data_IF_788703458538
#
_entry.id   IF_788703458538
#
_cell.length_a   1.000
_cell.length_b   1.000
_cell.length_c   1.000
_cell.angle_alpha   90.00
_cell.angle_beta   90.00
_cell.angle_gamma   90.00
#
_symmetry.space_group_name_H-M   'P 1'
#
loop_
_entity.id
_entity.type
_entity.pdbx_description
1 polymer ?
#
# COMPACT_ATOMS: atom_id res chain seq x y z
N UNK A 1 22.49 8.42 -47.58
CA UNK A 1 21.60 8.81 -47.12
C UNK A 1 20.65 7.17 -46.43
N UNK A 2 21.08 6.13 -46.87
CA UNK A 2 20.38 4.66 -46.75
C UNK A 2 21.71 4.58 -45.33
N UNK A 3 22.47 4.51 -45.26
CA UNK A 3 23.46 4.33 -44.10
C UNK A 3 22.85 4.60 -42.46
N UNK A 4 22.44 6.20 -42.86
CA UNK A 4 22.30 6.67 -41.58
C UNK A 4 20.38 6.57 -40.96
N UNK A 5 19.77 5.69 -42.14
CA UNK A 5 18.41 5.27 -41.91
C UNK A 5 18.83 3.74 -41.34
N UNK A 6 20.13 3.46 -41.85
CA UNK A 6 20.15 1.50 -40.56
C UNK A 6 20.62 2.25 -39.57
N UNK A 7 21.14 2.90 -39.55
CA UNK A 7 22.49 3.55 -38.31
C UNK A 7 20.89 3.54 -37.29
N UNK A 8 19.87 4.27 -37.74
CA UNK A 8 18.66 4.63 -36.97
C UNK A 8 18.06 3.32 -36.41
N UNK A 9 18.09 2.99 -37.46
CA UNK A 9 16.95 1.83 -37.43
C UNK A 9 17.68 0.58 -36.24
N UNK A 10 19.04 0.44 -36.09
CA UNK A 10 19.71 -0.50 -35.35
C UNK A 10 19.61 0.72 -34.00
N UNK A 11 20.07 1.50 -33.71
CA UNK A 11 19.51 2.21 -32.80
C UNK A 11 17.76 2.31 -31.84
N UNK A 12 17.42 2.61 -32.64
CA UNK A 12 15.59 2.44 -31.93
C UNK A 12 15.61 0.81 -31.34
N UNK A 13 16.13 -0.22 -32.50
CA UNK A 13 16.38 -1.59 -32.19
C UNK A 13 16.87 -1.57 -30.62
N UNK A 14 18.24 -1.02 -30.77
CA UNK A 14 18.72 -1.25 -29.14
C UNK A 14 17.89 -0.32 -28.08
N UNK A 15 17.29 0.30 -28.18
CA UNK A 15 16.86 0.67 -27.33
C UNK A 15 15.23 0.05 -27.16
N UNK A 16 14.92 -0.76 -27.61
CA UNK A 16 13.34 -1.47 -27.58
C UNK A 16 13.99 -2.76 -26.62
N UNK A 17 15.64 -3.32 -27.48
CA UNK A 17 16.33 -3.83 -26.14
C UNK A 17 16.09 -4.24 -25.22
N UNK A 18 16.63 -2.79 -24.72
CA UNK A 18 16.84 -2.43 -23.74
C UNK A 18 15.55 -2.04 -22.72
N UNK A 19 14.55 -1.52 -23.12
CA UNK A 19 12.90 -1.59 -22.51
C UNK A 19 12.65 -3.16 -22.09
N UNK A 20 12.71 -4.12 -23.21
CA UNK A 20 11.92 -5.31 -23.31
C UNK A 20 13.36 -6.22 -21.77
N UNK A 21 14.26 -5.56 -22.32
CA UNK A 21 15.57 -6.22 -21.16
C UNK A 21 15.05 -5.64 -19.44
N UNK A 22 14.86 -4.66 -19.70
CA UNK A 22 14.53 -3.92 -18.02
C UNK A 22 13.03 -4.56 -17.55
N UNK A 23 11.73 -5.24 -18.54
CA UNK A 23 10.79 -5.67 -18.20
C UNK A 23 11.29 -6.82 -17.48
N UNK A 24 12.22 -7.48 -18.55
CA UNK A 24 12.10 -9.03 -18.10
C UNK A 24 13.14 -8.89 -16.77
N UNK A 25 14.28 -8.04 -16.47
CA UNK A 25 14.91 -8.21 -15.10
C UNK A 25 14.02 -7.71 -14.19
N UNK A 26 12.81 -6.95 -14.45
CA UNK A 26 11.46 -6.56 -13.14
C UNK A 26 10.67 -7.69 -13.11
N UNK A 27 10.39 -8.48 -14.00
CA UNK A 27 9.54 -9.39 -14.20
C UNK A 27 8.79 -9.90 -13.09
N UNK A 28 9.81 -10.09 -11.66
CA UNK A 28 9.04 -10.43 -10.31
C UNK A 28 9.23 -9.60 -9.32
N UNK A 29 9.50 -8.27 -9.41
CA UNK A 29 9.20 -7.56 -8.88
C UNK A 29 7.33 -6.67 -8.94
N UNK A 30 7.42 -6.65 -7.08
CA UNK A 30 6.28 -6.45 -7.00
C UNK A 30 5.76 -4.77 -7.13
N UNK A 31 4.52 -5.09 -7.94
CA UNK A 31 4.30 -3.32 -8.58
C UNK A 31 5.23 -2.67 -9.41
N UNK A 32 6.25 -3.61 -10.03
CA UNK A 32 6.53 -2.96 -11.24
C UNK A 32 5.52 -2.55 -12.22
N UNK A 33 5.92 -1.61 -13.19
CA UNK A 33 5.03 -1.10 -14.42
C UNK A 33 5.83 -1.03 -15.78
N UNK A 34 5.41 -2.39 -16.48
CA UNK A 34 6.57 -2.38 -17.66
C UNK A 34 6.34 -1.20 -18.87
N UNK A 35 7.49 -1.29 -19.20
CA UNK A 35 7.61 0.20 -20.40
C UNK A 35 7.38 -0.60 -21.65
N UNK A 36 7.04 0.34 -22.80
CA UNK A 36 6.92 0.51 -23.88
C UNK A 36 7.73 1.39 -24.89
N UNK A 37 8.80 1.03 -25.65
CA UNK A 37 9.22 1.80 -26.46
C UNK A 37 8.23 2.02 -27.51
N UNK A 38 7.83 3.56 -27.67
CA UNK A 38 7.61 4.13 -29.33
C UNK A 38 8.31 4.60 -30.17
N UNK A 39 7.69 4.57 -31.42
CA UNK A 39 8.90 5.16 -32.29
C UNK A 39 8.22 6.37 -33.01
N UNK A 40 8.42 7.23 -33.45
CA UNK A 40 8.70 7.57 -34.80
C UNK A 40 9.07 7.89 -36.09
N UNK A 41 8.86 7.86 -37.28
CA UNK A 41 8.95 7.96 -38.76
C UNK A 41 9.05 9.37 -38.85
N UNK A 42 10.63 9.75 -39.63
CA UNK A 42 11.20 10.90 -39.49
C UNK A 42 11.14 11.17 -41.43
N UNK A 43 10.30 12.29 -40.95
CA UNK A 43 9.95 13.08 -42.51
C UNK A 43 10.63 14.38 -42.86
N UNK A 44 10.94 14.38 -44.28
CA UNK A 44 11.80 15.82 -44.44
C UNK A 44 11.21 16.08 -46.36
N UNK A 45 9.83 16.14 -46.19
CA UNK A 45 9.24 16.83 -47.46
C UNK A 45 9.30 15.90 -49.03
N UNK A 46 10.22 14.85 -48.32
CA UNK A 46 10.53 13.71 -49.88
C UNK A 46 9.22 12.85 -49.32
N UNK A 47 9.60 11.71 -50.53
CA UNK A 47 8.80 10.51 -50.87
C UNK A 47 8.94 9.51 -49.94
N UNK A 48 10.44 9.25 -49.36
CA UNK A 48 11.38 8.85 -48.86
C UNK A 48 11.70 9.07 -47.28
N UNK A 49 11.10 8.11 -46.28
CA UNK A 49 11.31 8.50 -44.94
C UNK A 49 12.70 8.56 -44.62
N UNK A 50 13.22 9.31 -43.90
CA UNK A 50 14.31 9.59 -43.37
C UNK A 50 15.16 8.87 -41.90
N UNK A 51 14.47 7.67 -42.06
CA UNK A 51 14.56 6.80 -40.52
C UNK A 51 13.71 6.70 -39.42
N UNK A 52 14.09 6.51 -38.59
CA UNK A 52 13.05 6.74 -36.97
C UNK A 52 13.75 7.14 -36.06
N UNK A 53 13.44 7.23 -35.20
CA UNK A 53 13.67 7.25 -33.78
C UNK A 53 12.70 7.00 -32.58
N UNK A 54 13.15 7.03 -31.47
CA UNK A 54 12.28 6.77 -30.09
C UNK A 54 11.65 8.14 -30.01
N UNK A 55 10.35 8.01 -29.90
CA UNK A 55 9.68 9.53 -29.67
C UNK A 55 9.32 8.69 -28.11
N UNK A 56 9.14 7.75 -27.70
CA UNK A 56 9.20 7.88 -25.96
C UNK A 56 9.13 6.64 -25.61
N UNK A 57 9.06 6.51 -23.99
CA UNK A 57 8.98 5.62 -23.34
C UNK A 57 7.83 5.81 -22.14
N UNK A 58 6.86 4.99 -22.66
CA UNK A 58 5.25 4.70 -21.86
C UNK A 58 5.35 3.76 -20.82
N UNK A 59 5.01 4.09 -19.63
CA UNK A 59 4.74 3.24 -18.48
C UNK A 59 3.54 2.71 -18.49
N UNK A 60 2.93 1.14 -18.73
CA UNK A 60 1.84 0.72 -18.51
C UNK A 60 1.11 0.26 -16.64
N UNK A 61 0.58 1.49 -17.02
CA UNK A 61 0.14 1.24 -15.22
C UNK A 61 -1.36 0.30 -15.17
N UNK A 62 -2.19 -0.43 -15.99
CA UNK A 62 -2.74 -1.31 -15.75
C UNK A 62 -2.47 -2.30 -14.29
N UNK A 63 -3.79 -2.79 -13.64
CA UNK A 63 -3.42 -3.67 -12.54
C UNK A 63 -3.03 -5.11 -13.46
N UNK A 64 -2.21 -5.44 -12.57
CA UNK A 64 -1.97 -7.00 -12.76
C UNK A 64 -3.05 -7.92 -11.57
N UNK A 65 -2.27 -9.16 -11.42
CA UNK A 65 -3.37 -10.13 -10.85
C UNK A 65 -2.53 -9.92 -9.11
N UNK A 66 -3.29 -9.63 -8.03
CA UNK A 66 -2.74 -9.73 -6.75
C UNK A 66 -2.41 -10.96 -5.98
N UNK A 67 -1.39 -11.24 -5.41
CA UNK A 67 -0.79 -12.20 -4.84
C UNK A 67 -0.57 -12.22 -3.62
N UNK A 68 -1.24 -13.28 -2.95
CA UNK A 68 -1.31 -13.60 -1.33
C UNK A 68 0.45 -14.07 -0.82
N UNK A 69 0.81 -13.15 -0.36
CA UNK A 69 2.39 -13.51 0.15
C UNK A 69 2.14 -14.19 1.83
N UNK A 70 0.99 -13.86 2.89
CA UNK A 70 0.87 -14.85 4.03
C UNK A 70 1.46 -13.69 4.86
N UNK A 71 2.01 -12.70 4.17
CA UNK A 71 2.60 -11.48 4.71
C UNK A 71 1.46 -10.39 5.40
N UNK A 72 1.08 -10.12 7.12
CA UNK A 72 0.09 -9.40 7.19
C UNK A 72 0.69 -7.76 6.81
N UNK A 73 1.94 -7.32 6.81
CA UNK A 73 1.70 -6.00 6.08
C UNK A 73 2.07 -5.70 5.01
N UNK A 74 1.73 -6.40 3.88
CA UNK A 74 2.10 -6.63 2.34
C UNK A 74 0.37 -6.38 1.79
N UNK A 75 0.60 -5.01 1.29
CA UNK A 75 -0.32 -4.50 0.89
C UNK A 75 -0.57 -4.28 -0.97
N UNK A 76 -1.53 -4.30 -1.72
CA UNK A 76 -1.66 -3.81 -2.57
C UNK A 76 -2.68 -2.80 -2.74
N UNK A 77 -2.65 -2.24 -4.35
CA UNK A 77 -3.63 -1.18 -4.41
C UNK A 77 -4.54 -1.86 -5.88
N UNK A 78 -5.78 -1.91 -5.54
CA UNK A 78 -6.24 -2.07 -6.55
C UNK A 78 -7.53 -0.92 -7.18
N UNK A 79 -7.40 -0.92 -8.91
CA UNK A 79 -7.36 0.45 -9.33
C UNK A 79 -6.15 1.13 -9.19
N UNK A 80 -6.84 3.16 -9.79
CA UNK A 80 -5.19 4.08 -9.55
C UNK A 80 -5.09 4.42 -8.24
N UNK A 81 -3.74 4.78 -8.38
CA UNK A 81 -3.03 5.16 -6.85
C UNK A 81 -1.64 4.67 -6.97
N UNK A 82 -1.31 5.40 -5.82
CA UNK A 82 0.51 5.30 -5.34
C UNK A 82 0.52 5.73 -4.07
N UNK A 83 1.19 4.51 -3.39
CA UNK A 83 1.61 4.41 -1.72
C UNK A 83 2.64 5.58 -1.64
N UNK A 84 2.30 7.02 -0.46
CA UNK A 84 2.90 7.85 -0.85
C UNK A 84 3.93 7.97 0.80
N UNK A 85 5.26 7.90 0.35
CA UNK A 85 5.95 7.50 1.19
C UNK A 85 7.19 8.63 1.70
N UNK A 86 7.46 8.99 2.36
CA UNK A 86 8.30 9.96 3.01
C UNK A 86 9.88 9.61 3.48
N UNK A 87 11.01 10.07 2.76
CA UNK A 87 12.40 10.21 3.76
C UNK A 87 12.41 10.59 5.14
N UNK A 88 13.99 10.35 5.36
CA UNK A 88 13.92 11.12 6.71
C UNK A 88 14.60 12.52 6.59
N UNK A 89 14.26 13.07 5.43
CA UNK A 89 14.70 14.56 5.13
C UNK A 89 13.21 14.76 4.70
N UNK A 90 12.08 14.57 4.64
CA UNK A 90 10.82 15.10 4.24
C UNK A 90 10.50 15.35 2.54
N UNK A 91 11.02 14.15 1.98
CA UNK A 91 11.12 14.43 0.74
C UNK A 91 10.40 13.20 0.11
N UNK A 92 9.14 13.25 -0.98
CA UNK A 92 8.40 12.49 -0.88
C UNK A 92 8.14 11.77 -2.39
N UNK A 93 8.46 10.30 -2.09
CA UNK A 93 8.63 9.05 -3.32
C UNK A 93 7.27 8.73 -3.41
N UNK A 94 6.77 7.95 -4.59
CA UNK A 94 5.40 7.69 -5.03
C UNK A 94 6.10 6.20 -5.31
N UNK A 95 5.14 4.74 -5.03
CA UNK A 95 5.52 3.29 -5.07
C UNK A 95 4.43 2.74 -5.49
N UNK A 96 4.12 1.65 -6.21
CA UNK A 96 3.24 0.36 -6.01
C UNK A 96 3.74 -0.91 -5.42
N UNK A 97 5.14 -0.48 -5.08
CA UNK A 97 5.31 -1.83 -4.31
C UNK A 97 4.90 -1.28 -2.55
N UNK A 98 3.95 -2.45 -2.38
CA UNK A 98 3.35 -2.68 -1.40
C UNK A 98 3.74 -3.79 -0.05
N UNK A 99 4.87 -3.70 -0.36
CA UNK A 99 5.62 -4.45 0.98
C UNK A 99 6.12 -3.51 1.67
N UNK A 100 5.88 -4.05 2.92
CA UNK A 100 5.88 -3.47 4.36
C UNK A 100 6.88 -4.03 5.32
N UNK A 101 7.46 -3.32 6.54
CA UNK A 101 8.05 -3.91 7.69
C UNK A 101 7.64 -3.11 8.80
N UNK A 102 7.80 -2.96 10.05
CA UNK A 102 7.97 -1.86 10.85
C UNK A 102 9.52 -1.88 11.07
N UNK A 103 9.53 -0.32 11.77
CA UNK A 103 10.96 0.16 11.96
C UNK A 103 10.77 0.20 13.79
N UNK A 104 11.96 0.28 14.30
CA UNK A 104 12.24 0.37 15.68
C UNK A 104 10.71 1.44 16.09
N UNK A 105 10.35 2.47 15.59
CA UNK A 105 9.29 3.44 16.37
C UNK A 105 8.33 2.69 15.66
N UNK A 106 7.73 1.60 15.62
CA UNK A 106 6.57 0.63 14.87
C UNK A 106 5.74 1.71 13.86
N UNK A 107 6.74 2.48 12.61
CA UNK A 107 6.18 3.40 11.85
C UNK A 107 6.02 2.39 10.53
N UNK A 108 5.53 2.16 9.69
CA UNK A 108 5.35 1.19 8.47
C UNK A 108 6.21 1.79 7.10
N UNK A 109 7.43 0.73 7.29
CA UNK A 109 8.48 1.39 6.18
C UNK A 109 8.44 0.35 5.00
N UNK A 110 9.34 0.75 3.77
CA UNK A 110 9.52 0.27 3.34
C UNK A 110 10.78 -0.87 2.89
N UNK A 111 10.57 -1.40 2.05
CA UNK A 111 12.27 -1.83 2.17
C UNK A 111 13.71 -1.36 1.96
N UNK A 112 13.38 -0.40 1.38
CA UNK A 112 14.69 1.28 1.60
C UNK A 112 14.10 2.36 2.76
N UNK A 113 13.46 1.78 3.67
CA UNK A 113 13.39 2.50 4.71
C UNK A 113 12.87 3.67 4.71
N UNK A 114 12.00 4.19 3.42
CA UNK A 114 10.55 4.77 3.57
C UNK A 114 9.77 4.63 4.25
N UNK A 115 9.03 5.74 4.67
CA UNK A 115 7.85 5.98 5.55
C UNK A 115 6.82 5.98 5.26
N UNK A 116 5.75 4.95 5.07
CA UNK A 116 4.39 5.02 4.26
C UNK A 116 3.72 5.89 5.35
N UNK A 117 2.92 7.26 4.62
CA UNK A 117 2.21 8.15 4.91
C UNK A 117 0.29 8.11 4.75
N UNK A 118 -0.09 8.43 5.53
CA UNK A 118 -1.50 8.32 4.88
C UNK A 118 -2.36 9.45 5.99
N UNK A 119 -3.66 9.35 5.56
CA UNK A 119 -4.54 10.68 6.26
C UNK A 119 -5.23 10.10 7.74
N UNK A 120 -5.07 10.32 8.89
CA UNK A 120 -5.20 10.44 9.99
C UNK A 120 -6.80 9.94 10.52
N UNK A 121 -7.45 9.22 10.78
CA UNK A 121 -8.60 9.08 11.31
C UNK A 121 -8.91 9.37 12.81
N UNK A 122 -9.98 10.12 12.69
CA UNK A 122 -10.85 10.57 13.84
C UNK A 122 -12.10 9.82 14.33
N UNK A 123 -12.42 10.32 15.55
CA UNK A 123 -14.10 10.37 15.99
C UNK A 123 -14.36 8.36 16.07
N UNK A 124 -15.55 8.01 16.75
CA UNK A 124 -16.21 6.86 16.87
C UNK A 124 -17.39 6.85 16.52
N UNK A 125 -17.29 5.79 15.65
CA UNK A 125 -16.65 4.91 14.78
C UNK A 125 -15.18 5.98 14.09
N UNK A 126 -14.04 5.73 13.77
CA UNK A 126 -13.06 6.31 12.73
C UNK A 126 -13.60 6.46 11.42
N UNK A 127 -13.41 8.04 11.22
CA UNK A 127 -13.53 8.44 9.88
C UNK A 127 -12.71 9.14 9.30
N UNK A 128 -11.99 8.81 8.36
CA UNK A 128 -10.83 9.75 7.55
C UNK A 128 -11.23 10.97 7.28
N UNK A 129 -10.23 11.97 8.20
CA UNK A 129 -10.05 13.47 7.64
C UNK A 129 -9.39 13.83 6.32
N UNK A 130 -9.98 13.87 5.18
CA UNK A 130 -10.46 14.16 3.94
C UNK A 130 -9.69 15.95 4.30
N UNK A 131 -8.47 16.26 3.50
CA UNK A 131 -7.81 17.50 3.68
C UNK A 131 -6.90 17.83 4.53
N UNK A 132 -6.54 16.95 5.82
CA UNK A 132 -6.08 17.21 6.67
C UNK A 132 -4.43 16.60 5.72
N UNK A 133 -3.03 16.95 6.46
CA UNK A 133 -1.60 17.04 5.94
C UNK A 133 -1.25 15.46 6.03
N UNK A 134 -0.88 14.23 4.96
CA UNK A 134 -0.78 12.96 5.29
C UNK A 134 0.10 13.08 6.74
N UNK A 135 0.25 12.59 7.74
CA UNK A 135 0.85 11.52 8.61
C UNK A 135 2.08 10.25 8.38
N UNK A 136 2.63 9.98 9.36
CA UNK A 136 3.37 8.60 8.83
C UNK A 136 2.43 7.85 9.94
N UNK A 137 2.51 6.60 9.47
CA UNK A 137 1.22 5.66 9.75
C UNK A 137 1.95 4.56 10.74
N UNK A 138 1.83 5.16 12.06
CA UNK A 138 2.62 3.53 13.19
C UNK A 138 1.32 2.75 13.93
N UNK A 139 1.91 1.77 14.19
CA UNK A 139 1.13 0.76 14.58
C UNK A 139 1.73 0.92 16.19
N UNK A 140 0.83 1.51 16.84
CA UNK A 140 1.14 1.56 18.34
C UNK A 140 0.94 0.25 19.37
N UNK A 141 2.40 -0.02 20.01
CA UNK A 141 1.84 -1.30 20.99
C UNK A 141 1.09 -1.14 22.21
N UNK A 142 -0.30 -0.25 22.25
CA UNK A 142 -0.94 0.26 23.03
C UNK A 142 -2.11 -0.39 23.75
N UNK A 143 -2.17 -1.45 24.93
CA UNK A 143 -3.05 -2.12 25.43
C UNK A 143 -4.10 -1.52 24.81
N UNK A 144 -5.60 -2.29 25.01
CA UNK A 144 -6.96 -1.69 25.07
C UNK A 144 -6.86 -1.22 26.42
N UNK A 145 -7.22 -0.22 26.71
CA UNK A 145 -8.02 0.05 28.02
C UNK A 145 -8.83 -0.31 28.28
N UNK A 146 -9.02 -0.85 29.97
CA UNK A 146 -10.02 -2.30 30.27
C UNK A 146 -11.32 -1.85 30.35
N UNK A 147 -12.53 -2.22 29.64
CA UNK A 147 -13.88 -1.64 29.71
C UNK A 147 -14.22 -2.49 31.17
N UNK A 148 -14.40 -1.77 32.10
CA UNK A 148 -15.65 -1.73 33.70
C UNK A 148 -16.36 -2.49 32.89
N UNK A 149 -16.97 -3.86 33.65
CA UNK A 149 -18.05 -4.26 33.71
C UNK A 149 -19.43 -3.59 34.30
N UNK A 150 -20.29 -3.29 33.41
CA UNK A 150 -21.34 -2.27 33.95
C UNK A 150 -22.75 -3.02 34.16
N UNK A 151 -23.07 -4.21 33.47
CA UNK A 151 -24.22 -4.84 33.50
C UNK A 151 -23.68 -6.22 33.59
N UNK A 152 -23.82 -7.62 34.53
CA UNK A 152 -24.11 -8.83 34.41
C UNK A 152 -26.06 -9.38 34.92
N UNK A 153 -26.07 -10.22 33.53
CA UNK A 153 -27.22 -10.84 34.15
C UNK A 153 -26.93 -12.36 34.02
N UNK A 154 -27.55 -12.69 34.93
CA UNK A 154 -27.62 -14.50 35.42
C UNK A 154 -29.22 -14.59 35.35
N UNK A 155 -29.58 -15.91 34.54
CA UNK A 155 -30.84 -16.57 34.55
C UNK A 155 -30.36 -17.26 35.68
N UNK A 156 -31.57 -17.67 36.64
CA UNK A 156 -30.81 -19.08 37.71
C UNK A 156 -32.53 -19.53 37.54
N UNK A 157 -32.80 -20.82 37.81
CA UNK A 157 -33.86 -21.44 38.50
C UNK A 157 -33.89 -22.14 39.51
N UNK A 158 -34.34 -21.40 40.31
CA UNK A 158 -34.35 -21.66 42.26
C UNK A 158 -35.67 -23.22 42.01
N UNK A 159 -35.27 -24.23 43.20
CA UNK A 159 -36.08 -24.67 43.92
C UNK A 159 -37.21 -24.63 44.41
N UNK A 160 -38.35 -24.10 43.73
CA UNK A 160 -39.67 -23.88 44.60
C UNK A 160 -39.77 -24.81 45.97
N UNK A 161 -38.90 -25.84 46.59
CA UNK A 161 -39.15 -26.21 47.83
C UNK A 161 -38.28 -25.92 48.90
N UNK A 162 -36.75 -25.27 48.69
CA UNK A 162 -36.10 -24.80 49.27
C UNK A 162 -36.59 -23.41 49.93
N UNK A 163 -35.78 -23.82 51.36
CA UNK A 163 -36.40 -22.78 52.54
C UNK A 163 -35.91 -21.42 52.66
N UNK A 164 -36.31 -20.27 52.91
CA UNK A 164 -35.76 -19.23 53.07
C UNK A 164 -34.24 -19.12 53.65
N UNK A 165 -33.43 -18.29 53.29
CA UNK A 165 -32.25 -18.68 53.76
C UNK A 165 -32.38 -17.90 55.20
N UNK A 166 -31.62 -18.13 55.95
CA UNK A 166 -31.70 -18.07 57.84
C UNK A 166 -30.53 -16.74 58.05
N UNK A 167 -30.24 -16.40 56.56
CA UNK A 167 -28.94 -15.35 57.40
C UNK A 167 -29.56 -14.10 56.49
N UNK A 168 -28.98 -13.07 56.70
CA UNK A 168 -29.74 -11.70 57.18
C UNK A 168 -29.25 -11.50 55.27
N UNK A 169 -29.72 -10.35 54.45
CA UNK A 169 -29.56 -10.28 53.11
C UNK A 169 -28.46 -9.99 52.83
N UNK A 170 -27.43 -10.18 52.03
CA UNK A 170 -26.25 -9.63 51.56
C UNK A 170 -25.99 -7.88 51.62
N UNK A 171 -25.58 -7.07 52.50
CA UNK A 171 -25.64 -5.80 52.68
C UNK A 171 -24.21 -5.43 51.70
N UNK A 172 -24.41 -4.56 50.53
CA UNK A 172 -22.86 -4.63 49.64
C UNK A 172 -22.39 -3.13 50.36
N UNK A 173 -22.73 -2.52 51.40
CA UNK A 173 -22.12 -1.41 51.80
C UNK A 173 -21.13 -1.76 53.28
N UNK A 174 -21.42 -3.39 53.71
CA UNK A 174 -20.53 -3.75 54.48
C UNK A 174 -19.92 -4.71 54.14
N UNK A 175 -19.57 -5.06 52.68
CA UNK A 175 -18.83 -5.67 52.53
C UNK A 175 -17.14 -6.35 53.24
N UNK A 176 -17.07 -6.77 54.51
CA UNK A 176 -15.98 -7.26 54.99
C UNK A 176 -15.05 -8.52 54.10
#
# INVERSE_FOLDING_TARGET
MAFSQAVSGLNAAATNLDVIGNNIANSATYGFKSGTASFADMFAGSKVGLGVKVAGITQDFTDGTTTNTGRGLDVAISQNGFFRLVDSNGSVFYSRNGQFKLDENRNLVNMQGLQLTGYPATGTPPTIQQGANPTNISIPNTLMAAKTTTTASMQINLNSSDSLPSVNAFDASNAD
#
